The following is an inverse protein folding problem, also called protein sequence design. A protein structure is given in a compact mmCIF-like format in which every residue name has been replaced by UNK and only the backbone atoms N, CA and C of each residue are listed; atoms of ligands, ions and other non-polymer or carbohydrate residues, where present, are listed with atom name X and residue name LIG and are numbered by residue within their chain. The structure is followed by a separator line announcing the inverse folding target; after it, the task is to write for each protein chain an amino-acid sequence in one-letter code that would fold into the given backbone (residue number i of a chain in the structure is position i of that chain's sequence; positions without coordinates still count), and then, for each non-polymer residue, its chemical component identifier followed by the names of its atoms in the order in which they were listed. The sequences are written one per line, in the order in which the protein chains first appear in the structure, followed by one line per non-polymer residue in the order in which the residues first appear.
data_IF_239319149177
#
_entry.id   IF_239319149177
#
_cell.length_a   1.000
_cell.length_b   1.000
_cell.length_c   1.000
_cell.angle_alpha   90.00
_cell.angle_beta   90.00
_cell.angle_gamma   90.00
#
_symmetry.space_group_name_H-M   'P 1'
#
loop_
_entity.id
_entity.type
_entity.pdbx_description
1 polymer ?
#
# COMPACT_ATOMS: atom_id res chain seq x y z
N UNK A 1 -16.31 19.83 -19.73
CA UNK A 1 -15.93 18.78 -19.04
C UNK A 1 -15.95 19.33 -17.33
N UNK A 2 -16.81 18.69 -16.38
CA UNK A 2 -16.80 18.84 -15.34
C UNK A 2 -15.51 18.41 -14.33
N UNK A 3 -15.17 19.18 -13.85
CA UNK A 3 -13.89 19.15 -12.98
C UNK A 3 -13.99 18.44 -12.00
N UNK A 4 -14.10 17.18 -12.25
CA UNK A 4 -14.88 15.85 -10.84
C UNK A 4 -13.55 15.79 -10.21
N UNK A 5 -12.33 16.03 -10.08
CA UNK A 5 -11.00 16.20 -9.12
C UNK A 5 -11.57 17.05 -7.91
N UNK A 6 -11.70 18.13 -8.72
CA UNK A 6 -12.02 19.65 -7.71
C UNK A 6 -13.49 19.37 -7.06
N UNK A 7 -14.16 18.87 -8.02
CA UNK A 7 -16.05 18.83 -6.99
C UNK A 7 -15.42 17.45 -5.56
N UNK A 8 -14.38 16.44 -5.64
CA UNK A 8 -14.53 15.74 -4.52
C UNK A 8 -13.75 16.13 -3.79
N UNK A 9 -12.53 17.09 -3.84
CA UNK A 9 -11.60 17.85 -2.69
C UNK A 9 -12.84 18.80 -2.11
N UNK A 10 -13.62 19.71 -3.23
CA UNK A 10 -14.05 20.49 -2.56
C UNK A 10 -15.64 19.56 -1.08
N UNK A 11 -15.83 18.57 -1.87
CA UNK A 11 -16.78 17.58 -1.04
C UNK A 11 -16.06 17.08 0.14
N UNK A 12 -14.63 16.66 -0.01
CA UNK A 12 -13.81 15.86 1.44
C UNK A 12 -13.67 17.30 2.21
N UNK A 13 -13.48 18.89 1.78
CA UNK A 13 -13.05 19.69 2.83
C UNK A 13 -14.64 20.21 3.60
N UNK A 14 -15.30 20.29 2.67
CA UNK A 14 -17.18 20.42 3.37
C UNK A 14 -17.15 19.30 4.20
N UNK A 15 -17.40 17.67 4.18
CA UNK A 15 -17.39 17.03 4.96
C UNK A 15 -16.41 16.76 6.36
N UNK A 16 -15.17 17.63 6.16
CA UNK A 16 -14.15 17.91 7.09
C UNK A 16 -15.00 18.93 8.55
N UNK A 17 -15.21 20.10 7.61
CA UNK A 17 -15.57 21.24 8.09
C UNK A 17 -16.77 21.33 9.18
N UNK A 18 -18.01 20.54 8.50
CA UNK A 18 -19.01 20.48 8.58
C UNK A 18 -19.47 19.30 9.61
N UNK A 19 -19.29 18.29 9.05
CA UNK A 19 -19.25 16.87 9.76
C UNK A 19 -17.75 16.24 11.22
N UNK A 20 -16.62 16.68 10.69
CA UNK A 20 -15.16 16.54 11.46
C UNK A 20 -15.32 14.95 10.47
N UNK A 21 -15.78 14.96 10.02
CA UNK A 21 -15.40 13.45 9.14
C UNK A 21 -13.96 13.11 8.46
N UNK A 22 -14.11 12.11 9.50
CA UNK A 22 -12.14 11.45 8.02
C UNK A 22 -12.28 10.23 8.37
N UNK A 23 -12.35 9.34 7.17
CA UNK A 23 -12.52 7.92 7.25
C UNK A 23 -11.80 7.18 8.03
N UNK A 24 -12.51 6.45 8.43
CA UNK A 24 -11.91 6.03 9.52
C UNK A 24 -11.05 4.79 8.47
N UNK A 25 -9.47 4.45 9.70
CA UNK A 25 -8.80 3.53 8.52
C UNK A 25 -9.83 1.90 8.85
N UNK A 26 -8.92 1.31 7.58
CA UNK A 26 -9.63 -0.06 7.94
C UNK A 26 -8.89 -1.28 8.72
N UNK A 27 -9.66 -1.54 10.13
CA UNK A 27 -8.57 -1.90 11.18
C UNK A 27 -9.50 -3.35 10.94
N UNK A 28 -9.79 -4.17 9.83
CA UNK A 28 -10.23 -5.45 10.06
C UNK A 28 -9.16 -6.14 10.09
N UNK A 29 -8.10 -5.82 9.82
CA UNK A 29 -6.67 -7.20 9.69
C UNK A 29 -5.48 -6.51 10.41
N UNK A 30 -5.09 -7.08 10.83
CA UNK A 30 -3.28 -6.82 12.12
C UNK A 30 -2.97 -6.34 10.54
N UNK A 31 -2.26 -4.81 11.07
CA UNK A 31 -1.31 -4.01 10.11
C UNK A 31 0.25 -4.73 10.48
N UNK A 32 0.41 -5.90 9.82
CA UNK A 32 1.83 -6.50 9.99
C UNK A 32 3.09 -6.12 9.43
N UNK A 33 2.80 -5.58 8.12
CA UNK A 33 3.52 -4.52 7.59
C UNK A 33 4.13 -3.64 8.00
N UNK A 34 2.52 -2.86 8.35
CA UNK A 34 3.44 -1.44 8.78
C UNK A 34 3.92 -1.45 10.63
N UNK A 35 3.67 -2.74 11.01
CA UNK A 35 4.08 -3.35 12.25
C UNK A 35 5.82 -3.18 12.00
N UNK A 36 6.41 -3.74 11.14
CA UNK A 36 7.46 -4.47 10.48
C UNK A 36 8.27 -3.18 10.53
N UNK A 37 7.45 -2.34 9.45
CA UNK A 37 8.10 -0.91 9.19
C UNK A 37 8.50 0.11 9.82
N UNK A 38 7.38 0.12 11.05
CA UNK A 38 8.01 0.71 12.41
C UNK A 38 8.52 0.32 13.46
N UNK A 39 9.00 -1.13 13.32
CA UNK A 39 10.22 -1.83 14.64
C UNK A 39 11.39 -1.51 13.77
N UNK A 40 11.50 -1.66 12.40
CA UNK A 40 12.42 -1.47 11.68
C UNK A 40 13.32 0.07 11.64
N UNK A 41 12.23 0.90 11.17
CA UNK A 41 12.50 2.03 11.61
C UNK A 41 12.84 2.87 12.46
N UNK A 42 12.21 2.46 13.76
CA UNK A 42 12.74 2.69 15.15
C UNK A 42 14.03 2.77 15.48
N UNK A 43 14.39 0.77 15.06
CA UNK A 43 15.70 0.47 15.55
C UNK A 43 16.81 1.47 14.59
N UNK A 44 16.27 1.55 13.13
CA UNK A 44 17.27 2.46 12.40
C UNK A 44 17.83 3.35 13.02
N UNK A 45 16.56 4.33 13.17
CA UNK A 45 16.65 5.74 14.04
C UNK A 45 17.34 5.65 15.61
N UNK A 46 17.31 4.62 16.63
CA UNK A 46 17.72 5.13 17.67
C UNK A 46 18.62 4.09 17.96
N UNK A 47 19.34 3.06 17.17
CA UNK A 47 20.62 1.96 17.15
C UNK A 47 19.60 0.96 18.17
N UNK A 48 20.79 0.46 19.41
CA UNK A 48 20.12 -0.75 20.23
C UNK A 48 19.17 -0.58 21.13
N UNK A 49 18.58 -0.92 21.11
CA UNK A 49 17.03 -0.69 22.04
C UNK A 49 16.89 -2.67 22.38
N UNK A 50 16.09 -2.33 23.88
CA UNK A 50 16.00 -4.01 24.22
C UNK A 50 14.53 -4.31 23.56
N UNK A 51 14.39 -5.49 24.09
CA UNK A 51 12.89 -5.74 23.39
C UNK A 51 11.80 -5.40 23.80
N UNK A 52 11.51 -5.05 25.02
CA UNK A 52 10.89 -4.13 26.03
C UNK A 52 10.48 -2.55 25.59
N UNK A 53 11.90 -2.02 25.61
CA UNK A 53 11.75 -0.30 24.92
C UNK A 53 11.01 -0.43 23.65
N UNK A 54 11.61 -1.48 22.61
CA UNK A 54 11.53 -1.32 21.10
C UNK A 54 9.66 -1.72 21.43
N UNK A 55 9.16 -2.17 22.41
CA UNK A 55 7.69 -2.59 22.49
C UNK A 55 7.20 -1.73 22.73
N UNK A 56 7.54 -1.03 23.88
CA UNK A 56 6.93 0.13 24.63
C UNK A 56 6.76 1.55 23.29
N UNK A 57 7.93 1.65 22.55
CA UNK A 57 7.57 2.63 21.78
C UNK A 57 6.68 2.13 20.55
N UNK A 58 6.69 1.29 19.80
CA UNK A 58 6.04 0.79 18.70
C UNK A 58 4.76 0.35 18.70
N UNK A 59 4.22 -0.66 20.25
CA UNK A 59 2.82 -0.75 20.42
C UNK A 59 2.14 0.51 20.67
N UNK A 60 2.33 1.61 21.17
CA UNK A 60 1.39 2.44 22.02
C UNK A 60 0.73 3.16 20.24
N UNK A 61 1.38 2.98 19.30
CA UNK A 61 0.85 3.68 18.25
C UNK A 61 -1.00 3.37 17.74
N UNK A 62 -1.97 4.19 17.58
CA UNK A 62 -3.29 3.46 17.58
C UNK A 62 -3.32 2.91 16.53
N UNK A 63 -2.68 2.49 15.30
CA UNK A 63 -2.51 1.43 14.62
C UNK A 63 -2.56 0.45 14.84
N UNK A 64 -1.69 -0.21 15.93
CA UNK A 64 -1.33 -1.31 16.44
C UNK A 64 -2.10 -1.65 17.74
N UNK A 65 -3.68 -0.78 18.48
CA UNK A 65 -4.22 -1.11 19.51
C UNK A 65 -4.88 -2.72 19.41
N UNK A 66 -4.71 -3.10 18.34
CA UNK A 66 -5.03 -4.94 18.44
C UNK A 66 -4.29 -5.93 18.45
N UNK A 67 -2.81 -5.56 18.15
CA UNK A 67 -1.48 -6.50 18.19
C UNK A 67 -1.06 -6.52 20.51
N UNK A 68 -1.16 -7.83 20.07
CA UNK A 68 -0.89 -7.95 21.17
C UNK A 68 0.67 -8.28 21.43
N UNK A 69 0.97 -8.81 22.82
CA UNK A 69 2.39 -8.26 22.56
C UNK A 69 3.08 -9.44 22.54
N UNK A 70 2.30 -10.76 22.45
CA UNK A 70 2.20 -12.20 22.05
C UNK A 70 2.93 -11.98 20.26
N UNK A 71 1.59 -11.45 19.47
CA UNK A 71 1.80 -11.25 18.18
C UNK A 71 3.73 -10.69 17.67
N UNK A 72 3.58 -9.12 18.67
CA UNK A 72 4.86 -8.71 18.89
C UNK A 72 6.08 -9.82 19.14
N UNK A 73 5.96 -10.63 19.95
CA UNK A 73 7.26 -11.53 19.85
C UNK A 73 7.78 -12.36 18.79
N UNK A 74 6.30 -13.00 18.08
CA UNK A 74 6.28 -13.63 17.28
C UNK A 74 6.83 -12.93 15.98
N UNK A 75 6.48 -11.93 15.61
CA UNK A 75 7.51 -10.91 14.59
C UNK A 75 8.95 -10.69 14.83
N UNK A 76 9.15 -10.24 16.24
CA UNK A 76 10.80 -10.39 16.88
C UNK A 76 11.52 -11.55 16.54
N UNK A 77 10.86 -12.57 16.64
CA UNK A 77 11.38 -14.10 16.37
C UNK A 77 11.60 -13.97 14.96
N UNK A 78 11.17 -13.94 13.94
CA UNK A 78 10.70 -13.99 12.71
C UNK A 78 11.84 -13.14 12.00
N UNK A 79 12.21 -12.09 12.70
CA UNK A 79 13.17 -11.06 12.29
C UNK A 79 14.67 -11.19 12.53
N UNK A 80 15.01 -11.98 14.16
CA UNK A 80 16.10 -12.40 14.10
C UNK A 80 16.33 -13.84 13.35
N UNK A 81 15.31 -14.74 12.98
CA UNK A 81 15.72 -16.07 12.07
C UNK A 81 15.72 -15.59 11.03
N UNK A 82 15.76 -14.24 10.35
CA UNK A 82 15.98 -14.34 8.56
C UNK A 82 16.78 -12.87 8.76
N UNK A 83 17.57 -12.74 9.70
CA UNK A 83 18.81 -11.64 9.70
C UNK A 83 18.38 -10.22 9.54
N UNK A 84 17.17 -9.54 9.67
CA UNK A 84 16.31 -8.80 9.66
C UNK A 84 17.01 -7.39 11.11
N UNK A 85 16.94 -8.30 12.37
CA UNK A 85 17.68 -7.77 13.36
C UNK A 85 18.15 -8.72 14.06
N UNK A 86 19.04 -8.15 14.87
CA UNK A 86 20.13 -9.35 15.41
C UNK A 86 20.63 -8.64 17.00
N UNK A 87 20.99 -10.04 17.70
CA UNK A 87 20.67 -9.74 19.01
C UNK A 87 22.23 -9.01 19.34
N UNK A 88 22.67 -8.31 20.34
CA UNK A 88 23.58 -7.89 21.02
C UNK A 88 24.42 -8.63 22.25
N UNK A 89 25.36 -8.69 22.77
CA UNK A 89 25.83 -9.64 23.86
C UNK A 89 25.17 -9.24 24.61
N UNK A 90 24.61 -7.74 24.94
CA UNK A 90 24.28 -7.04 26.25
C UNK A 90 22.09 -7.05 26.06
N UNK A 91 22.01 -8.28 25.12
CA UNK A 91 20.43 -8.27 25.33
C UNK A 91 19.97 -7.87 24.88
N UNK A 92 20.52 -6.50 23.95
CA UNK A 92 19.67 -5.43 22.95
C UNK A 92 19.36 -6.11 21.57
N UNK A 93 18.42 -5.39 20.59
CA UNK A 93 18.39 -5.38 19.26
C UNK A 93 18.89 -4.69 18.54
N UNK A 94 19.95 -5.16 17.62
CA UNK A 94 20.44 -4.24 16.52
C UNK A 94 19.35 -4.68 14.87
N UNK A 95 19.97 -3.28 13.81
CA UNK A 95 19.15 -3.78 12.36
C UNK A 95 20.20 -4.73 12.30
N UNK A 96 19.59 -5.94 11.84
CA UNK A 96 20.82 -7.24 11.15
C UNK A 96 20.96 -6.73 9.92
N UNK A 97 22.00 -7.57 9.07
CA UNK A 97 22.39 -7.21 7.57
C UNK A 97 21.61 -7.59 6.63
N UNK A 98 20.67 -8.22 7.00
CA UNK A 98 18.78 -8.13 5.89
C UNK A 98 18.61 -7.12 6.27
N UNK A 99 18.38 -6.85 7.36
CA UNK A 99 17.77 -5.43 7.67
C UNK A 99 18.34 -4.08 6.89
N UNK A 100 19.36 -4.13 7.52
CA UNK A 100 19.88 -2.52 6.95
C UNK A 100 19.84 -2.48 5.39
N UNK A 101 19.73 -3.52 4.09
CA UNK A 101 19.72 -3.68 2.88
C UNK A 101 18.21 -2.95 2.57
N UNK A 102 17.62 -3.26 3.42
CA UNK A 102 16.17 -2.79 3.71
C UNK A 102 15.92 -1.38 4.15
N UNK A 103 16.33 -0.86 4.92
CA UNK A 103 16.19 -0.05 5.81
C UNK A 103 17.15 1.23 4.80
N UNK A 104 18.10 0.85 4.35
CA UNK A 104 18.58 1.74 3.57
C UNK A 104 18.47 2.27 2.33
N UNK A 105 17.20 1.78 1.85
CA UNK A 105 16.40 1.95 0.39
C UNK A 105 15.89 3.00 0.53
N UNK A 106 15.93 3.90 0.23
CA UNK A 106 14.62 5.11 -0.08
C UNK A 106 13.38 4.16 -0.01
N UNK A 107 13.27 3.36 -1.17
CA UNK A 107 11.62 2.52 -1.29
C UNK A 107 10.93 2.11 0.29
N UNK A 108 11.81 2.11 1.23
CA UNK A 108 11.25 1.38 2.64
C UNK A 108 10.84 2.40 3.14
N UNK A 109 11.15 3.74 2.70
CA UNK A 109 10.36 4.94 3.19
C UNK A 109 9.39 5.70 2.43
N UNK A 110 9.24 4.82 1.29
CA UNK A 110 8.06 5.36 0.45
C UNK A 110 6.65 4.85 0.66
N UNK A 111 6.30 5.21 1.54
CA UNK A 111 4.78 4.54 2.38
C UNK A 111 3.73 4.01 1.28
N UNK A 112 3.75 4.96 0.45
CA UNK A 112 2.80 4.94 -0.83
C UNK A 112 3.22 4.41 -1.75
N UNK A 113 2.98 3.03 -2.50
CA UNK A 113 3.48 2.59 -3.26
C UNK A 113 2.51 3.81 -4.78
N UNK A 114 3.32 4.14 -5.51
CA UNK A 114 2.72 4.62 -6.98
C UNK A 114 2.19 3.22 -7.67
N UNK A 115 1.03 3.34 -7.28
CA UNK A 115 0.50 2.72 -8.52
C UNK A 115 0.79 2.62 -9.85
N UNK A 116 0.89 1.46 -10.64
CA UNK A 116 1.48 1.90 -11.96
C UNK A 116 0.48 1.52 -12.56
N UNK A 117 -0.21 2.88 -13.14
CA UNK A 117 -1.17 2.97 -13.82
C UNK A 117 -0.89 2.65 -15.54
N UNK A 118 -1.79 2.32 -16.11
CA UNK A 118 -2.26 1.98 -16.91
C UNK A 118 -2.62 2.75 -18.27
N UNK A 119 -2.57 3.33 -19.38
CA UNK A 119 -3.71 4.10 -20.06
C UNK A 119 -4.49 3.07 -20.77
N UNK A 120 -5.97 3.26 -20.50
CA UNK A 120 -6.33 2.40 -21.84
C UNK A 120 -7.19 2.63 -22.71
N UNK A 121 -7.12 2.20 -23.85
CA UNK A 121 -6.86 3.13 -25.35
C UNK A 121 -7.55 2.00 -26.19
N UNK A 122 -8.86 2.89 -27.15
CA UNK A 122 -9.40 2.30 -28.45
C UNK A 122 -9.10 2.84 -29.36
N UNK A 123 -8.06 1.91 -30.44
CA UNK A 123 -7.18 2.51 -31.19
C UNK A 123 -6.43 3.88 -30.86
N UNK A 124 -6.87 4.83 -31.62
CA UNK A 124 -6.33 6.44 -30.79
C UNK A 124 -6.51 7.18 -29.68
N UNK A 125 -8.26 6.56 -29.22
CA UNK A 125 -8.61 7.39 -28.14
C UNK A 125 -8.61 7.33 -26.82
N UNK A 126 -7.84 7.76 -25.94
CA UNK A 126 -7.71 7.03 -24.65
C UNK A 126 -9.09 7.50 -23.56
N UNK A 127 -9.54 6.11 -23.12
CA UNK A 127 -10.60 5.95 -22.36
C UNK A 127 -10.68 6.10 -20.96
N UNK A 128 -9.51 6.17 -20.18
CA UNK A 128 -9.39 6.58 -19.06
C UNK A 128 -7.63 5.58 -18.78
N UNK A 129 -7.87 5.53 -17.11
CA UNK A 129 -6.38 4.59 -16.67
C UNK A 129 -7.07 3.52 -15.78
N UNK A 130 -6.47 2.24 -15.54
CA UNK A 130 -6.48 1.44 -14.45
C UNK A 130 -4.88 1.08 -13.90
N UNK A 131 -5.14 0.38 -12.40
CA UNK A 131 -3.71 0.40 -11.59
C UNK A 131 -3.14 -1.62 -11.95
N UNK A 132 -4.32 -2.22 -12.69
CA UNK A 132 -4.20 -3.81 -12.84
C UNK A 132 -4.49 -4.05 -13.95
N UNK A 133 -3.93 -4.07 -14.68
CA UNK A 133 -4.42 -4.43 -16.33
C UNK A 133 -4.93 -5.52 -15.94
N UNK A 134 -6.25 -5.93 -16.75
CA UNK A 134 -6.86 -7.61 -17.03
C UNK A 134 -6.65 -8.38 -17.62
N UNK A 135 -6.13 -9.56 -18.09
CA UNK A 135 -5.83 -10.74 -19.25
C UNK A 135 -6.57 -10.31 -20.52
N UNK A 136 -5.36 -10.59 -21.23
CA UNK A 136 -6.39 -10.11 -22.75
C UNK A 136 -7.56 -10.94 -23.42
N UNK A 137 -8.63 -10.62 -23.39
CA UNK A 137 -9.90 -11.44 -23.48
C UNK A 137 -10.70 -11.64 -22.16
N UNK A 138 -10.41 -10.64 -21.25
CA UNK A 138 -11.15 -10.32 -20.34
C UNK A 138 -12.22 -9.03 -20.37
N UNK A 139 -13.47 -8.69 -19.99
CA UNK A 139 -14.00 -7.90 -20.06
C UNK A 139 -13.76 -6.50 -19.35
N UNK A 140 -13.67 -5.24 -19.91
CA UNK A 140 -13.58 -3.84 -18.50
C UNK A 140 -14.92 -3.37 -18.72
N UNK A 141 -15.27 -2.29 -18.00
CA UNK A 141 -16.32 -1.73 -17.98
C UNK A 141 -15.36 -0.04 -17.44
N UNK A 142 -15.38 1.26 -18.33
CA UNK A 142 -14.67 1.98 -18.77
C UNK A 142 -15.45 3.13 -19.34
N UNK A 143 -15.51 4.25 -19.13
CA UNK A 143 -16.03 5.43 -19.69
C UNK A 143 -17.57 4.83 -20.09
N UNK A 144 -18.46 4.02 -18.99
CA UNK A 144 -19.79 3.89 -19.41
C UNK A 144 -19.98 3.21 -20.76
N UNK A 145 -18.99 1.86 -20.86
CA UNK A 145 -19.18 1.23 -21.65
C UNK A 145 -18.06 0.22 -21.79
N UNK A 146 -18.52 -1.27 -22.48
CA UNK A 146 -18.28 -2.68 -21.99
C UNK A 146 -16.76 -2.89 -23.32
N UNK A 147 -15.99 -2.96 -22.89
CA UNK A 147 -14.76 -2.73 -23.20
C UNK A 147 -14.12 -4.59 -23.62
N UNK A 148 -13.84 -5.36 -24.43
CA UNK A 148 -12.53 -6.59 -24.34
C UNK A 148 -11.59 -6.22 -24.48
N UNK A 149 -10.17 -6.55 -23.37
CA UNK A 149 -9.05 -6.42 -23.94
C UNK A 149 -8.46 -6.81 -24.91
N UNK A 150 -7.89 -6.02 -25.62
CA UNK A 150 -7.15 -7.03 -27.03
C UNK A 150 -5.84 -7.48 -26.97
N UNK A 151 -4.89 -6.58 -26.04
CA UNK A 151 -3.80 -6.43 -25.70
C UNK A 151 -3.18 -5.55 -24.57
N UNK A 152 -2.19 -5.78 -24.11
CA UNK A 152 -1.87 -5.00 -22.75
C UNK A 152 0.07 -5.43 -23.12
N UNK A 153 0.36 -3.84 -23.66
CA UNK A 153 1.89 -3.10 -23.14
C UNK A 153 2.43 -2.43 -22.16
N UNK A 154 3.01 -3.58 -21.20
CA UNK A 154 3.91 -3.78 -20.18
C UNK A 154 4.82 -2.69 -20.20
N UNK A 155 5.35 -2.50 -21.17
CA UNK A 155 6.70 -1.39 -21.14
C UNK A 155 6.28 -0.02 -21.33
N UNK A 156 4.75 0.07 -22.55
CA UNK A 156 4.22 1.30 -22.25
C UNK A 156 3.40 1.53 -21.63
N UNK A 157 2.87 1.34 -20.89
CA UNK A 157 1.48 0.94 -19.59
C UNK A 157 0.46 1.39 -20.68
N UNK A 158 0.10 0.64 -21.37
CA UNK A 158 -1.19 0.50 -22.51
C UNK A 158 -1.90 -0.47 -22.24
N UNK A 159 -3.07 -0.84 -22.30
CA UNK A 159 -4.45 -1.56 -22.36
C UNK A 159 -4.98 -1.42 -23.69
N UNK A 160 -4.92 -1.88 -24.99
CA UNK A 160 -5.80 -1.94 -25.93
C UNK A 160 -6.81 -2.51 -26.02
N UNK A 161 -8.38 -1.94 -26.22
CA UNK A 161 -9.36 -2.53 -25.94
C UNK A 161 -10.22 -2.16 -26.90
N UNK A 162 -11.16 -3.20 -27.26
CA UNK A 162 -12.05 -3.33 -28.80
C UNK A 162 -13.32 -3.08 -28.07
N UNK A 163 -14.38 -2.36 -28.25
CA UNK A 163 -15.64 -2.50 -27.85
C UNK A 163 -16.35 -3.18 -28.32
N UNK A 164 -17.08 -4.16 -27.01
CA UNK A 164 -18.44 -5.10 -27.29
C UNK A 164 -19.41 -4.63 -28.06
N UNK A 165 -19.14 -5.38 -29.41
CA UNK A 165 -20.57 -5.01 -29.81
C UNK A 165 -21.90 -5.86 -29.09
N UNK A 166 -22.50 -5.51 -28.56
CA UNK A 166 -23.91 -6.44 -28.02
C UNK A 166 -24.91 -5.11 -27.33
N UNK A 167 -26.01 -5.74 -27.15
CA UNK A 167 -26.92 -5.09 -26.25
C UNK A 167 -26.52 -6.03 -24.68
N UNK A 168 -26.49 -4.46 -24.03
CA UNK A 168 -26.76 -4.78 -22.74
C UNK A 168 -27.82 -5.20 -22.43
N UNK A 169 -28.14 -5.89 -22.12
CA UNK A 169 -29.92 -6.33 -21.32
C UNK A 169 -29.89 -5.77 -20.30
N UNK A 170 -31.14 -4.42 -20.37
CA UNK A 170 -31.70 -3.83 -19.10
C UNK A 170 -31.86 -4.50 -17.66
#
# INVERSE_FOLDING_TARGET
MIPWRLIQGIALVQLYIEERFVEPPRTGRLPYSLLYHQTMSTLASCGEMTPGELASRVLPLSCFHRVTQEDYRVLLRHLLENDHINRTENGGLVVGLTGERIVNNYKFYAVFQENVEYSVRAGSEELGTIVKPPPVGDKIAIAGRVWVVEEVDHKRREVYCALVKGNIPA
#
